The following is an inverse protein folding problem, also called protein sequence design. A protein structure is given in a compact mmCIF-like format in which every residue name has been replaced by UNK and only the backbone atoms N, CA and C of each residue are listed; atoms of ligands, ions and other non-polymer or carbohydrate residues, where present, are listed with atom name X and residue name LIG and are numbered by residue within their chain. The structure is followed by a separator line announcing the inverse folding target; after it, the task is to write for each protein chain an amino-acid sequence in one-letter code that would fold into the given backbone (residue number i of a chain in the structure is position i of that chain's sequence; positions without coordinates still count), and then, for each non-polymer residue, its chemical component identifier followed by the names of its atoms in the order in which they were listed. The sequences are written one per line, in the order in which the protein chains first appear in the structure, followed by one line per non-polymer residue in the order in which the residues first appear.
data_IF_954719081530
#
_entry.id   IF_954719081530
#
_cell.length_a   1.000
_cell.length_b   1.000
_cell.length_c   1.000
_cell.angle_alpha   90.00
_cell.angle_beta   90.00
_cell.angle_gamma   90.00
#
_symmetry.space_group_name_H-M   'P 1'
#
loop_
_entity.id
_entity.type
_entity.pdbx_description
1 polymer ?
#
# COMPACT_ATOMS: atom_id res chain seq x y z
N UNK A 1 -37.92 -39.99 44.44
CA UNK A 1 -38.73 -39.14 43.38
C UNK A 1 -37.50 -37.78 43.38
N UNK A 2 -36.80 -37.75 42.58
CA UNK A 2 -35.79 -36.59 42.14
C UNK A 2 -35.24 -36.72 40.68
N UNK A 3 -36.11 -36.50 40.12
CA UNK A 3 -36.05 -36.22 38.20
C UNK A 3 -37.06 -35.57 38.06
N UNK A 4 -37.20 -34.37 38.20
CA UNK A 4 -37.89 -33.13 38.02
C UNK A 4 -37.29 -31.63 37.99
N UNK A 5 -36.41 -31.30 38.23
CA UNK A 5 -35.76 -30.27 38.82
C UNK A 5 -34.72 -29.43 37.25
N UNK A 6 -34.70 -30.31 36.13
CA UNK A 6 -33.06 -29.70 35.10
C UNK A 6 -34.22 -29.43 33.55
N UNK A 7 -35.37 -29.32 33.55
CA UNK A 7 -36.01 -28.92 32.37
C UNK A 7 -36.51 -28.22 32.61
N UNK A 8 -36.84 -27.60 33.26
CA UNK A 8 -36.84 -25.79 33.25
C UNK A 8 -35.28 -25.05 32.38
N UNK A 9 -34.45 -24.81 33.04
CA UNK A 9 -33.53 -24.15 32.89
C UNK A 9 -33.18 -24.31 31.07
N UNK A 10 -33.37 -25.15 30.49
CA UNK A 10 -33.38 -25.68 28.40
C UNK A 10 -33.97 -24.65 28.21
N UNK A 11 -35.34 -24.36 28.38
CA UNK A 11 -36.67 -23.49 27.62
C UNK A 11 -36.55 -22.12 27.73
N UNK A 12 -35.53 -21.28 28.70
CA UNK A 12 -35.04 -20.08 28.86
C UNK A 12 -34.21 -19.79 28.00
N UNK A 13 -33.37 -20.60 27.34
CA UNK A 13 -32.67 -20.35 26.36
C UNK A 13 -33.61 -19.99 24.52
N UNK A 14 -34.35 -20.40 24.89
CA UNK A 14 -35.68 -20.52 23.88
C UNK A 14 -36.41 -19.39 23.40
N UNK A 15 -36.00 -18.36 24.31
CA UNK A 15 -36.80 -16.91 24.37
C UNK A 15 -36.79 -16.46 22.67
N UNK A 16 -37.59 -15.99 21.94
CA UNK A 16 -37.87 -15.03 20.84
C UNK A 16 -36.87 -13.99 21.34
N UNK A 17 -36.87 -13.26 22.31
CA UNK A 17 -35.90 -11.90 22.29
C UNK A 17 -34.04 -12.36 22.61
N UNK A 18 -33.80 -13.66 23.18
CA UNK A 18 -32.35 -13.83 23.43
C UNK A 18 -31.42 -14.74 21.74
N UNK A 19 -32.87 -15.46 20.88
CA UNK A 19 -32.13 -15.56 19.62
C UNK A 19 -32.42 -14.45 18.66
N UNK A 20 -32.84 -13.04 18.75
CA UNK A 20 -32.87 -12.27 18.84
C UNK A 20 -31.30 -11.46 18.34
N UNK A 21 -31.35 -11.13 19.71
CA UNK A 21 -29.72 -10.61 20.02
C UNK A 21 -28.61 -11.77 19.48
N UNK A 22 -28.64 -13.28 19.66
CA UNK A 22 -27.64 -13.81 19.29
C UNK A 22 -27.56 -13.78 17.38
N UNK A 23 -28.52 -13.37 16.80
CA UNK A 23 -28.76 -12.92 15.40
C UNK A 23 -27.63 -11.77 14.74
N UNK A 24 -28.24 -10.96 15.72
CA UNK A 24 -27.51 -9.22 15.73
C UNK A 24 -26.17 -9.37 16.33
N UNK A 25 -25.98 -9.97 17.16
CA UNK A 25 -24.53 -9.94 17.33
C UNK A 25 -23.29 -11.29 16.37
N UNK A 26 -24.11 -12.28 15.84
CA UNK A 26 -23.81 -13.00 14.39
C UNK A 26 -23.69 -12.25 13.56
N UNK A 27 -24.15 -11.28 12.93
CA UNK A 27 -24.01 -10.56 12.17
C UNK A 27 -23.30 -9.09 12.09
N UNK A 28 -22.89 -8.62 13.27
CA UNK A 28 -22.22 -7.64 13.89
C UNK A 28 -20.53 -8.40 13.78
N UNK A 29 -20.47 -9.55 14.18
CA UNK A 29 -19.54 -10.42 14.01
C UNK A 29 -18.65 -10.65 12.72
N UNK A 30 -19.35 -11.14 11.81
CA UNK A 30 -19.78 -11.60 10.21
C UNK A 30 -19.27 -9.95 9.94
N UNK A 31 -20.11 -9.43 9.99
CA UNK A 31 -19.67 -8.16 9.18
C UNK A 31 -18.16 -7.50 9.25
N UNK A 32 -17.32 -7.18 10.48
CA UNK A 32 -16.01 -7.30 11.25
C UNK A 32 -15.35 -8.26 10.17
N UNK A 33 -15.58 -9.66 9.92
CA UNK A 33 -14.83 -10.34 9.47
C UNK A 33 -14.65 -10.55 8.16
N UNK A 34 -15.57 -10.12 7.37
CA UNK A 34 -15.67 -9.74 6.10
C UNK A 34 -14.59 -8.70 5.57
N UNK A 35 -14.69 -7.11 6.68
CA UNK A 35 -13.94 -6.35 5.93
C UNK A 35 -12.55 -6.95 7.00
N UNK A 36 -12.38 -7.55 7.53
CA UNK A 36 -10.70 -8.37 8.03
C UNK A 36 -10.42 -9.07 6.95
N UNK A 37 -11.44 -9.77 6.47
CA UNK A 37 -11.14 -10.60 5.05
C UNK A 37 -10.83 -9.85 4.16
N UNK A 38 -11.12 -8.85 3.80
CA UNK A 38 -11.04 -7.70 2.75
C UNK A 38 -9.60 -6.87 2.93
N UNK A 39 -9.40 -6.63 3.98
CA UNK A 39 -7.89 -5.89 4.48
C UNK A 39 -6.94 -7.20 4.47
N UNK A 40 -7.17 -8.26 4.58
CA UNK A 40 -6.37 -9.56 4.46
C UNK A 40 -6.01 -9.76 3.10
N UNK A 41 -7.10 -10.23 2.18
CA UNK A 41 -6.69 -10.16 0.90
C UNK A 41 -5.94 -8.54 0.23
N UNK A 42 -6.07 -7.65 0.83
CA UNK A 42 -5.95 -6.39 -0.40
C UNK A 42 -3.81 -6.40 0.74
N UNK A 43 -3.08 -7.33 1.35
CA UNK A 43 -1.92 -7.48 1.40
C UNK A 43 -1.83 -9.15 0.67
N UNK A 44 -2.46 -9.83 0.75
CA UNK A 44 -1.86 -10.95 -0.65
C UNK A 44 -1.67 -10.55 -1.90
N UNK A 45 -2.46 -9.76 -2.43
CA UNK A 45 -1.78 -8.57 -3.63
C UNK A 45 -0.44 -8.55 -4.13
N UNK A 46 0.57 -7.98 -2.62
CA UNK A 46 1.57 -7.73 -2.65
C UNK A 46 2.85 -9.30 -2.40
N UNK A 47 2.83 -10.45 -2.76
CA UNK A 47 3.54 -11.09 -2.64
C UNK A 47 3.14 -12.33 -3.05
N UNK A 48 1.78 -12.80 -3.32
CA UNK A 48 1.30 -14.17 -3.33
C UNK A 48 1.48 -14.86 -4.50
N UNK A 49 2.49 -14.77 -5.85
CA UNK A 49 2.57 -15.89 -6.18
C UNK A 49 4.19 -15.97 -6.19
N UNK A 50 4.26 -17.24 -6.06
CA UNK A 50 5.80 -17.88 -6.12
C UNK A 50 7.01 -17.43 -7.21
N UNK A 51 6.52 -16.88 -7.91
CA UNK A 51 7.58 -16.48 -9.01
C UNK A 51 9.21 -16.21 -8.25
N UNK A 52 9.62 -16.72 -8.99
CA UNK A 52 11.47 -16.34 -8.36
C UNK A 52 11.54 -14.69 -8.49
N UNK A 53 12.15 -14.11 -7.25
CA UNK A 53 12.53 -13.32 -6.97
C UNK A 53 13.08 -12.74 -8.41
N UNK A 54 12.71 -11.61 -9.22
CA UNK A 54 13.73 -11.26 -10.63
C UNK A 54 14.55 -11.17 -10.09
N UNK A 55 16.11 -11.33 -11.10
CA UNK A 55 17.63 -10.39 -10.92
C UNK A 55 17.14 -9.45 -10.59
N UNK A 56 17.82 -8.50 -9.43
CA UNK A 56 18.12 -7.13 -9.53
C UNK A 56 18.31 -6.43 -10.85
N UNK A 57 17.40 -5.08 -10.85
CA UNK A 57 17.77 -4.31 -12.13
C UNK A 57 19.08 -3.78 -12.32
N UNK A 58 20.11 -4.39 -13.70
CA UNK A 58 21.20 -3.56 -13.55
C UNK A 58 20.99 -2.07 -13.63
N UNK A 59 22.51 -1.73 -12.76
CA UNK A 59 22.51 -0.22 -12.73
C UNK A 59 22.80 0.90 -13.83
N UNK A 60 22.15 1.40 -14.55
CA UNK A 60 22.40 2.14 -15.32
C UNK A 60 23.46 3.02 -15.31
N UNK A 61 25.12 2.88 -16.12
CA UNK A 61 26.11 3.42 -15.95
C UNK A 61 26.18 5.19 -16.37
N UNK A 62 24.84 5.45 -16.39
CA UNK A 62 24.81 6.83 -16.34
C UNK A 62 24.85 7.45 -14.87
N UNK A 63 24.33 7.10 -13.75
CA UNK A 63 24.19 7.08 -12.83
C UNK A 63 25.55 7.62 -12.11
N UNK A 64 26.41 6.98 -12.50
CA UNK A 64 27.71 7.53 -11.92
C UNK A 64 28.39 8.71 -12.41
N UNK A 65 27.63 9.24 -13.51
CA UNK A 65 27.78 10.70 -13.30
C UNK A 65 27.19 11.54 -12.70
N UNK A 66 26.20 11.25 -12.00
CA UNK A 66 25.26 12.14 -11.67
C UNK A 66 25.17 11.85 -10.09
N UNK A 67 25.97 10.88 -9.40
CA UNK A 67 26.25 11.29 -7.99
C UNK A 67 26.30 12.07 -6.93
N UNK A 68 24.94 12.00 -6.29
CA UNK A 68 25.03 13.48 -5.08
C UNK A 68 24.55 14.73 -6.30
N UNK A 69 23.74 14.88 -7.64
CA UNK A 69 24.24 15.66 -8.04
C UNK A 69 22.65 15.35 -8.71
N UNK A 70 21.82 16.75 -8.89
CA UNK A 70 20.81 16.42 -9.90
C UNK A 70 20.83 16.28 -11.46
N UNK A 71 20.49 15.53 -12.31
CA UNK A 71 20.69 15.76 -13.73
C UNK A 71 20.24 16.74 -14.76
N UNK A 72 19.35 17.57 -13.98
CA UNK A 72 19.41 18.48 -14.72
C UNK A 72 19.74 19.88 -14.34
N UNK A 73 19.83 20.26 -13.06
CA UNK A 73 21.01 21.38 -13.16
C UNK A 73 22.37 21.25 -12.81
N UNK A 74 22.81 19.90 -12.89
CA UNK A 74 24.11 19.78 -12.30
C UNK A 74 24.92 20.22 -10.77
N UNK A 75 23.74 20.79 -10.11
CA UNK A 75 24.44 21.23 -8.99
C UNK A 75 23.77 20.05 -7.88
N UNK A 76 23.81 20.48 -6.23
CA UNK A 76 23.89 19.39 -5.59
C UNK A 76 22.03 19.88 -5.22
N UNK A 77 21.25 18.99 -4.69
CA UNK A 77 20.06 18.51 -4.19
C UNK A 77 19.24 19.65 -3.02
N UNK A 78 18.36 20.35 -3.61
CA UNK A 78 18.07 21.47 -3.01
C UNK A 78 16.84 20.62 -1.97
N UNK A 79 16.03 20.42 -2.85
CA UNK A 79 14.72 19.55 -2.17
C UNK A 79 14.87 18.19 -2.82
N UNK A 80 15.92 16.99 -2.08
CA UNK A 80 15.71 15.66 -3.38
C UNK A 80 14.45 15.40 -3.26
N UNK A 81 14.11 14.89 -5.01
CA UNK A 81 13.00 14.09 -5.28
C UNK A 81 13.27 13.07 -6.43
N UNK A 82 12.62 11.54 -5.67
CA UNK A 82 13.09 10.96 -6.87
C UNK A 82 11.47 10.95 -7.69
N UNK A 83 12.14 9.75 -8.88
CA UNK A 83 10.96 9.61 -9.65
C UNK A 83 10.90 8.51 -9.78
N UNK A 84 9.99 7.55 -9.43
CA UNK A 84 9.77 5.83 -9.02
C UNK A 84 10.49 5.33 -10.15
N UNK A 85 9.63 5.84 -11.39
CA UNK A 85 9.95 5.11 -12.64
C UNK A 85 11.16 4.56 -13.41
N UNK A 86 11.86 5.85 -12.67
CA UNK A 86 13.56 5.63 -13.45
C UNK A 86 14.29 5.68 -12.60
N UNK A 87 14.19 5.65 -10.92
CA UNK A 87 15.07 5.74 -9.86
C UNK A 87 16.18 6.68 -9.92
N UNK A 88 15.96 7.70 -10.44
CA UNK A 88 16.65 8.83 -10.74
C UNK A 88 15.84 10.35 -9.11
N UNK A 89 17.00 10.33 -9.11
CA UNK A 89 16.95 11.54 -8.06
C UNK A 89 17.24 13.13 -8.88
N UNK A 90 16.44 13.65 -8.38
CA UNK A 90 16.65 15.62 -8.92
C UNK A 90 16.18 16.46 -8.19
N UNK A 91 16.27 17.65 -8.18
CA UNK A 91 15.37 18.99 -7.23
C UNK A 91 14.47 18.69 -7.74
N UNK A 92 13.30 19.03 -6.87
CA UNK A 92 11.79 19.36 -7.14
C UNK A 92 11.08 19.90 -8.16
N UNK A 93 12.34 21.35 -8.28
CA UNK A 93 12.07 22.40 -9.13
C UNK A 93 11.90 21.70 -10.56
N UNK A 94 13.32 21.48 -10.69
CA UNK A 94 14.01 20.49 -11.71
C UNK A 94 12.84 19.31 -12.51
N UNK A 95 12.77 18.45 -11.85
CA UNK A 95 11.93 17.74 -12.05
C UNK A 95 10.40 17.89 -12.40
N UNK A 96 9.73 18.60 -11.36
CA UNK A 96 8.37 19.30 -12.01
C UNK A 96 7.84 20.00 -13.04
N UNK A 97 8.86 20.86 -13.36
CA UNK A 97 9.11 21.76 -14.56
C UNK A 97 8.95 20.67 -15.71
N UNK A 98 10.32 19.93 -15.72
CA UNK A 98 10.50 18.85 -16.88
C UNK A 98 8.97 17.76 -16.83
N UNK A 99 8.19 17.76 -15.91
CA UNK A 99 7.17 16.58 -15.99
C UNK A 99 5.96 17.00 -16.61
N UNK A 100 5.71 18.31 -15.81
CA UNK A 100 4.60 19.15 -16.42
C UNK A 100 5.07 19.52 -18.00
N UNK A 101 5.93 19.48 -18.83
CA UNK A 101 6.17 20.36 -20.13
C UNK A 101 6.41 18.64 -21.12
N UNK A 102 6.95 18.21 -20.73
CA UNK A 102 7.29 17.01 -21.75
C UNK A 102 6.49 15.47 -21.05
N UNK A 103 6.00 15.28 -20.00
CA UNK A 103 5.23 14.41 -19.79
C UNK A 103 6.24 13.04 -19.78
N UNK A 104 7.83 13.22 -19.32
CA UNK A 104 8.75 12.11 -19.69
C UNK A 104 10.15 12.51 -18.10
N UNK A 105 10.55 11.40 -17.87
CA UNK A 105 11.96 11.52 -17.64
C UNK A 105 12.72 11.76 -18.20
N UNK A 106 13.76 12.84 -17.77
CA UNK A 106 14.92 13.82 -18.62
C UNK A 106 15.94 12.92 -19.35
N UNK A 107 16.15 12.07 -18.15
CA UNK A 107 17.09 10.78 -18.59
C UNK A 107 17.02 9.63 -19.31
N UNK A 108 15.86 9.25 -19.37
CA UNK A 108 15.50 7.95 -19.15
C UNK A 108 14.16 7.80 -20.80
N UNK A 109 13.87 9.33 -21.22
CA UNK A 109 12.69 9.26 -21.75
C UNK A 109 11.52 8.48 -21.30
N UNK A 110 11.43 7.89 -19.99
CA UNK A 110 10.53 7.21 -19.73
C UNK A 110 8.69 8.10 -19.27
N UNK A 111 7.84 7.22 -19.78
CA UNK A 111 6.60 8.45 -19.28
C UNK A 111 6.42 8.72 -17.77
N UNK A 112 6.00 9.69 -17.13
CA UNK A 112 6.38 10.11 -16.01
C UNK A 112 4.96 11.19 -15.97
N UNK A 113 4.64 11.51 -14.49
CA UNK A 113 3.43 11.99 -13.84
C UNK A 113 3.44 12.93 -13.00
N UNK A 114 3.48 13.98 -12.68
CA UNK A 114 3.80 14.90 -11.62
C UNK A 114 3.35 14.60 -10.36
N UNK A 115 2.08 13.51 -9.84
CA UNK A 115 1.83 13.05 -8.83
C UNK A 115 2.59 11.72 -8.54
N UNK A 116 3.56 11.47 -9.43
CA UNK A 116 4.28 9.87 -9.15
C UNK A 116 5.60 10.58 -8.95
N UNK A 117 6.04 11.73 -8.71
CA UNK A 117 7.12 12.52 -7.72
C UNK A 117 6.93 12.31 -6.29
N UNK A 118 8.27 11.91 -5.46
CA UNK A 118 8.38 11.57 -4.47
C UNK A 118 9.54 12.49 -3.78
N UNK A 119 8.54 13.18 -2.93
CA UNK A 119 10.45 14.36 -2.31
C UNK A 119 10.79 13.31 -0.95
N UNK A 120 12.21 13.17 -1.19
CA UNK A 120 12.88 12.20 -0.20
C UNK A 120 13.76 13.49 0.57
N UNK A 121 13.01 13.07 2.16
CA UNK A 121 13.50 13.40 3.62
C UNK A 121 14.41 12.74 4.08
N UNK A 122 15.99 13.54 3.79
CA UNK A 122 17.33 12.82 4.48
C UNK A 122 17.01 13.52 5.65
N UNK A 123 17.80 12.81 6.90
CA UNK A 123 18.00 12.67 8.13
C UNK A 123 19.31 12.82 8.19
#
# INVERSE_FOLDING_TARGET
MLRDRNKHSMAELLSFPTIGALLLRGAEYGAFLVQFLRWWESRGARGGGALPVPDPPERDERCSRYLNRCPVCLQAWRIPTVLPVSGYIFCYMCISRHVRQAGECPVTHLPAAEDSLVRLYLQ
#
